data_IF_232961373086
#
_entry.id   IF_232961373086
#
_cell.length_a   1.000
_cell.length_b   1.000
_cell.length_c   1.000
_cell.angle_alpha   90.00
_cell.angle_beta   90.00
_cell.angle_gamma   90.00
#
_symmetry.space_group_name_H-M   'P 1'
#
loop_
_entity.id
_entity.type
_entity.pdbx_description
1 polymer ?
#
# COMPACT_ATOMS: atom_id res chain seq x y z
N UNK A 1 28.36 -9.81 -0.41
CA UNK A 1 28.13 -8.05 -0.93
C UNK A 1 26.92 -7.64 0.16
N UNK A 2 27.54 -6.49 1.25
CA UNK A 2 26.07 -6.05 1.83
C UNK A 2 25.47 -5.51 0.62
N UNK A 3 24.32 -5.58 0.62
CA UNK A 3 23.65 -4.34 -0.22
C UNK A 3 23.49 -3.22 0.09
N UNK A 4 22.14 -2.68 -0.45
CA UNK A 4 22.17 -1.39 0.11
C UNK A 4 21.40 -1.39 1.12
N UNK A 5 21.61 -0.11 2.01
CA UNK A 5 20.84 -0.60 3.50
C UNK A 5 19.58 0.49 3.23
N UNK A 6 17.99 -0.72 3.58
CA UNK A 6 16.83 0.18 2.81
C UNK A 6 16.71 0.94 4.13
N UNK A 7 16.27 2.17 4.09
CA UNK A 7 15.89 3.17 5.28
C UNK A 7 14.29 3.01 5.54
N UNK A 8 14.37 3.53 6.21
CA UNK A 8 12.41 3.61 6.71
C UNK A 8 12.46 4.70 6.02
N UNK A 9 10.86 5.37 5.30
CA UNK A 9 10.49 6.35 5.11
C UNK A 9 10.51 7.17 6.32
N UNK A 10 10.63 8.39 5.91
CA UNK A 10 10.23 9.86 6.74
C UNK A 10 8.73 10.27 6.77
N UNK A 11 7.77 10.92 7.35
CA UNK A 11 6.71 11.23 7.12
C UNK A 11 6.67 11.97 5.63
N UNK A 12 7.40 12.88 5.29
CA UNK A 12 7.82 13.65 4.58
C UNK A 12 7.51 12.58 3.24
N UNK A 13 8.58 11.69 3.10
CA UNK A 13 8.94 11.31 2.18
C UNK A 13 7.69 9.88 1.66
N UNK A 14 6.71 9.75 2.86
CA UNK A 14 5.95 8.34 2.35
C UNK A 14 5.03 9.68 1.80
N UNK A 15 4.18 10.37 2.53
CA UNK A 15 3.92 11.36 1.82
C UNK A 15 3.53 11.86 0.55
N UNK A 16 4.83 12.29 -0.09
CA UNK A 16 5.28 12.82 -1.06
C UNK A 16 5.66 11.46 -2.10
N UNK A 17 5.95 10.65 -1.99
CA UNK A 17 5.70 9.31 -2.81
C UNK A 17 4.14 8.44 -3.06
N UNK A 18 3.35 8.77 -1.50
CA UNK A 18 2.05 8.32 -1.76
C UNK A 18 1.15 9.19 -2.96
N UNK A 19 1.35 10.37 -2.58
CA UNK A 19 1.04 11.67 -3.12
C UNK A 19 1.31 11.45 -4.68
N UNK A 20 2.56 11.28 -4.85
CA UNK A 20 3.06 11.17 -6.75
C UNK A 20 2.51 10.19 -7.32
N UNK A 21 2.17 8.60 -6.87
CA UNK A 21 1.48 7.54 -7.33
C UNK A 21 0.19 7.99 -7.69
N UNK A 22 -0.73 8.41 -6.51
CA UNK A 22 -1.88 8.49 -6.80
C UNK A 22 -2.29 9.57 -8.30
N UNK A 23 -1.51 10.69 -8.14
CA UNK A 23 -1.98 11.84 -8.64
C UNK A 23 -0.56 11.83 -9.98
N UNK A 24 0.47 11.51 -10.31
CA UNK A 24 1.11 11.47 -11.39
C UNK A 24 2.02 12.95 -10.99
N UNK A 25 2.70 12.97 -12.39
CA UNK A 25 3.57 14.13 -12.72
C UNK A 25 3.56 14.55 -14.36
N UNK A 26 2.43 15.65 -14.59
CA UNK A 26 2.53 15.75 -15.79
C UNK A 26 2.59 14.38 -16.69
N UNK A 27 3.19 14.60 -17.62
CA UNK A 27 3.69 13.22 -18.72
C UNK A 27 4.33 12.34 -18.37
N UNK A 28 5.18 12.75 -16.96
CA UNK A 28 6.15 12.52 -16.22
C UNK A 28 6.25 11.04 -15.94
N UNK A 29 4.93 11.07 -15.42
CA UNK A 29 4.76 10.01 -14.24
C UNK A 29 3.19 10.04 -13.98
N UNK A 30 2.94 8.73 -14.54
CA UNK A 30 1.83 8.47 -14.81
C UNK A 30 0.85 8.12 -13.52
N UNK A 31 -0.03 8.26 -12.87
CA UNK A 31 -1.00 7.89 -11.93
C UNK A 31 -0.96 6.11 -11.80
N UNK A 32 -1.04 5.83 -10.61
CA UNK A 32 -1.05 4.79 -10.67
C UNK A 32 -1.30 4.23 -9.02
N UNK A 33 -3.17 4.16 -8.62
CA UNK A 33 -3.13 4.27 -7.40
C UNK A 33 -3.26 2.35 -7.11
N UNK A 34 -2.91 1.62 -7.83
CA UNK A 34 -2.77 0.06 -7.48
C UNK A 34 -1.58 0.67 -6.59
N UNK A 35 -0.79 0.52 -7.25
CA UNK A 35 1.10 0.75 -6.65
C UNK A 35 0.89 1.55 -5.06
N UNK A 36 0.24 2.64 -5.58
CA UNK A 36 -0.33 3.68 -4.43
C UNK A 36 -0.31 2.82 -3.15
N UNK A 37 -1.71 2.46 -3.11
CA UNK A 37 -2.42 1.62 -2.53
C UNK A 37 -1.99 0.13 -2.00
N UNK A 38 -1.13 -0.33 -2.82
CA UNK A 38 -0.26 -1.62 -2.13
C UNK A 38 0.51 -0.99 -0.93
N UNK A 39 1.06 0.37 -1.36
CA UNK A 39 2.49 0.79 -0.63
C UNK A 39 1.86 1.28 0.95
N UNK A 40 0.72 1.95 1.08
CA UNK A 40 -0.29 2.34 2.08
C UNK A 40 -0.74 1.12 3.15
N UNK A 41 -0.92 0.35 2.38
CA UNK A 41 -1.54 -1.60 3.06
C UNK A 41 0.21 -1.71 3.70
N UNK A 42 0.97 -1.73 3.28
CA UNK A 42 2.32 -2.03 3.85
C UNK A 42 2.26 -0.67 5.00
N UNK A 43 2.11 0.31 5.07
CA UNK A 43 2.94 1.17 5.76
C UNK A 43 1.97 1.37 7.21
N UNK A 44 0.14 0.25 6.83
CA UNK A 44 -0.13 0.90 7.88
C UNK A 44 -0.35 -0.64 8.12
N UNK A 45 -0.14 -1.66 8.00
CA UNK A 45 -0.73 -3.07 8.29
C UNK A 45 1.12 -3.77 8.92
N UNK A 46 1.83 -3.37 8.21
CA UNK A 46 3.25 -3.70 8.67
C UNK A 46 3.88 -5.05 7.82
N UNK A 47 2.36 -5.17 6.63
CA UNK A 47 3.02 -6.62 6.13
C UNK A 47 4.39 -6.26 5.14
N UNK A 48 4.47 -8.09 5.08
CA UNK A 48 5.49 -7.73 3.90
C UNK A 48 4.95 -7.35 2.37
N UNK A 49 6.14 -6.92 1.28
CA UNK A 49 5.12 -6.77 0.11
C UNK A 49 4.76 -7.61 -0.09
N UNK A 50 5.44 -9.52 -0.80
CA UNK A 50 4.51 -10.73 -0.51
C UNK A 50 3.47 -10.68 -0.13
N UNK A 51 3.28 -10.77 0.99
CA UNK A 51 2.15 -10.99 1.96
C UNK A 51 0.93 -9.86 1.49
N UNK A 52 1.24 -8.48 1.30
CA UNK A 52 0.09 -7.52 0.99
C UNK A 52 -0.33 -7.93 -0.50
N UNK A 53 0.58 -8.94 -1.27
CA UNK A 53 0.00 -9.04 -3.17
C UNK A 53 -0.20 -10.13 -2.93
N UNK A 54 -0.46 -10.97 -1.75
CA UNK A 54 -1.31 -11.90 -1.86
C UNK A 54 -2.65 -12.14 -1.27
N UNK A 55 -3.24 -10.72 -0.71
CA UNK A 55 -4.53 -10.50 0.13
C UNK A 55 -5.55 -10.31 -1.18
N UNK A 56 -6.51 -11.31 -0.97
CA UNK A 56 -7.49 -11.41 -1.11
C UNK A 56 -8.73 -11.22 -0.88
N UNK A 57 -9.93 -10.89 -1.50
CA UNK A 57 -11.24 -10.23 -1.25
C UNK A 57 -11.91 -11.32 0.39
N UNK A 58 -11.63 -12.57 0.25
CA UNK A 58 -11.89 -13.42 1.20
C UNK A 58 -10.96 -13.47 2.28
N UNK A 59 -9.83 -12.29 2.85
CA UNK A 59 -8.94 -11.79 3.86
C UNK A 59 -9.48 -11.13 4.54
N UNK A 60 -10.47 -10.48 4.18
CA UNK A 60 -11.17 -9.30 5.19
C UNK A 60 -12.05 -10.10 6.37
N UNK A 61 -11.66 -10.07 7.83
CA UNK A 61 -11.88 -10.45 8.91
C UNK A 61 -12.35 -9.72 10.12
N UNK A 62 -13.93 -10.20 9.96
CA UNK A 62 -14.32 -8.92 11.35
C UNK A 62 -14.88 -9.63 12.68
N UNK A 63 -14.65 -9.87 13.31
CA UNK A 63 -14.77 -10.07 14.70
C UNK A 63 -15.36 -9.07 15.77
N UNK A 64 -16.15 -9.70 16.70
CA UNK A 64 -16.32 -8.84 18.09
C UNK A 64 -15.16 -8.27 18.60
N UNK A 65 -14.12 -8.85 18.48
CA UNK A 65 -12.46 -8.02 19.13
C UNK A 65 -11.70 -6.99 17.94
N UNK A 66 -12.46 -7.01 16.66
CA UNK A 66 -11.56 -5.86 16.24
C UNK A 66 -11.98 -6.47 14.22
N UNK A 67 -11.40 -6.01 13.53
CA UNK A 67 -10.72 -6.08 12.30
C UNK A 67 -9.45 -6.77 12.10
N UNK A 68 -9.52 -7.84 10.96
CA UNK A 68 -8.20 -8.22 10.60
C UNK A 68 -8.38 -8.02 8.85
N UNK A 69 -7.01 -9.06 8.46
CA UNK A 69 -6.76 -9.52 6.94
C UNK A 69 -5.98 -10.60 7.56
N UNK A 70 -6.33 -11.83 7.15
CA UNK A 70 -6.10 -13.23 7.08
C UNK A 70 -5.22 -13.54 6.08
N UNK A 71 -4.10 -14.27 5.93
CA UNK A 71 -3.29 -14.36 5.16
C UNK A 71 -3.24 -16.01 5.40
N UNK A 72 -3.11 -16.57 4.06
CA UNK A 72 -2.79 -18.08 4.02
C UNK A 72 -1.60 -18.32 3.38
N UNK A 73 -0.66 -19.11 3.82
CA UNK A 73 0.64 -19.57 3.58
C UNK A 73 0.47 -20.43 2.59
N UNK A 74 0.94 -20.03 1.16
CA UNK A 74 0.93 -21.86 0.35
C UNK A 74 1.31 -22.98 1.10
N UNK A 75 2.82 -22.67 1.35
CA UNK A 75 3.48 -23.82 1.77
C UNK A 75 3.12 -24.83 2.78
N UNK A 76 2.32 -24.04 3.53
CA UNK A 76 2.26 -24.48 4.71
C UNK A 76 0.36 -24.73 5.03
N UNK A 77 -0.21 -24.09 4.50
CA UNK A 77 -1.77 -24.09 4.51
C UNK A 77 -1.49 -23.25 6.16
N UNK A 78 -0.51 -22.56 6.67
CA UNK A 78 -1.39 -21.90 8.01
C UNK A 78 -1.71 -20.67 7.67
N UNK A 79 -2.48 -20.09 8.41
CA UNK A 79 -3.49 -18.85 8.34
C UNK A 79 -2.87 -17.56 9.56
N UNK A 80 -2.25 -17.09 9.12
CA UNK A 80 -1.77 -15.45 9.52
C UNK A 80 -2.53 -14.33 9.79
N UNK A 81 -2.83 -14.39 10.89
CA UNK A 81 -3.94 -12.97 10.83
C UNK A 81 -3.32 -11.60 11.63
N UNK A 82 -3.28 -10.64 10.90
CA UNK A 82 -3.33 -9.24 11.07
C UNK A 82 -3.88 -8.64 11.23
N UNK A 83 -3.90 -8.11 12.71
CA UNK A 83 -4.81 -7.29 13.20
C UNK A 83 -4.41 -5.54 12.33
N UNK A 84 -5.85 -5.21 11.92
CA UNK A 84 -5.48 -3.99 11.25
C UNK A 84 -6.79 -2.88 11.70
N UNK A 85 -6.38 -1.73 11.98
CA UNK A 85 -7.68 -0.50 12.39
C UNK A 85 -8.58 -0.59 11.76
N UNK A 86 -9.81 -0.21 12.10
CA UNK A 86 -10.91 0.45 11.47
C UNK A 86 -10.81 0.86 9.93
N UNK A 87 -10.01 2.03 9.81
CA UNK A 87 -10.45 2.95 9.21
C UNK A 87 -9.47 2.42 7.97
N UNK A 88 -8.44 1.21 8.31
CA UNK A 88 -7.39 0.70 7.14
C UNK A 88 -8.13 -0.48 6.53
N UNK A 89 -9.34 -1.10 6.98
CA UNK A 89 -9.83 -2.14 6.71
C UNK A 89 -10.82 -1.65 5.61
N UNK A 90 -11.40 -0.40 6.60
CA UNK A 90 -12.90 -0.07 5.17
C UNK A 90 -12.00 0.90 4.26
N UNK A 91 -10.87 1.48 4.14
CA UNK A 91 -10.25 1.59 3.37
C UNK A 91 -10.04 0.66 1.75
N UNK A 92 -9.40 0.21 2.52
CA UNK A 92 -9.24 -1.27 1.58
C UNK A 92 -10.46 -2.21 0.94
N UNK A 93 -11.38 -2.29 1.93
CA UNK A 93 -12.34 -2.39 1.37
C UNK A 93 -13.24 -2.42 0.64
N UNK A 94 -13.02 -0.91 0.37
CA UNK A 94 -14.06 0.32 -0.15
C UNK A 94 -13.13 0.63 -2.23
N UNK A 95 -11.70 0.21 -1.46
CA UNK A 95 -10.71 -0.11 -3.16
C UNK A 95 -11.21 -1.24 -3.99
N UNK A 96 -10.94 -2.42 -2.86
CA UNK A 96 -11.60 -3.71 -3.77
C UNK A 96 -13.06 -3.54 -4.35
N UNK A 97 -14.05 -2.81 -3.44
CA UNK A 97 -14.88 -1.95 -4.38
C UNK A 97 -15.18 -2.08 -5.53
N UNK A 98 -14.71 -0.69 -5.42
CA UNK A 98 -14.07 0.13 -6.97
C UNK A 98 -13.38 -0.56 -7.65
N UNK A 99 -12.62 -1.66 -7.65
CA UNK A 99 -11.92 -2.10 -8.91
C UNK A 99 -13.06 -3.34 -9.23
N UNK A 100 -14.43 -3.31 -8.32
CA UNK A 100 -14.74 -4.47 -8.82
C UNK A 100 -13.86 -5.83 -8.63
N UNK A 101 -13.07 -5.88 -7.53
CA UNK A 101 -12.87 -7.48 -7.02
C UNK A 101 -13.87 -8.16 -6.62
N UNK A 102 -13.64 -9.39 -7.18
CA UNK A 102 -14.64 -10.45 -6.90
C UNK A 102 -14.48 -11.45 -5.50
N UNK A 103 -14.98 -12.09 -4.86
CA UNK A 103 -14.41 -13.22 -3.93
C UNK A 103 -13.53 -14.21 -4.33
N UNK A 104 -12.45 -14.70 -3.57
CA UNK A 104 -11.28 -15.33 -3.52
C UNK A 104 -10.25 -14.85 -4.78
N UNK A 105 -10.41 -13.83 -5.51
CA UNK A 105 -9.12 -12.82 -6.48
C UNK A 105 -8.48 -11.93 -5.74
N UNK A 106 -7.09 -11.88 -6.08
CA UNK A 106 -6.48 -11.18 -5.54
C UNK A 106 -6.60 -9.68 -5.54
N UNK A 107 -6.53 -9.08 -4.78
CA UNK A 107 -6.55 -7.71 -4.85
C UNK A 107 -5.97 -6.70 -5.76
N UNK A 108 -4.58 -7.24 -5.44
CA UNK A 108 -3.78 -6.35 -6.21
C UNK A 108 -2.93 -7.35 -7.19
N UNK A 109 -3.71 -7.89 -8.14
CA UNK A 109 -3.00 -8.92 -9.24
C UNK A 109 -1.85 -8.71 -10.32
N UNK A 110 -0.92 -8.17 -9.17
CA UNK A 110 0.39 -7.69 -9.44
C UNK A 110 1.71 -8.55 -9.01
N UNK A 111 2.93 -8.35 -9.76
CA UNK A 111 3.63 -9.16 -8.73
C UNK A 111 4.97 -7.84 -8.14
N UNK A 112 5.67 -8.75 -7.45
CA UNK A 112 6.79 -7.69 -6.94
C UNK A 112 7.61 -6.81 -7.49
N UNK A 113 8.11 -7.44 -8.86
CA UNK A 113 8.92 -6.54 -9.67
C UNK A 113 8.11 -5.55 -10.31
N UNK A 114 6.99 -6.01 -10.66
CA UNK A 114 6.22 -4.80 -11.01
C UNK A 114 6.22 -3.21 -9.83
N UNK A 115 5.93 -4.35 -8.50
CA UNK A 115 5.61 -2.62 -7.74
C UNK A 115 7.10 -2.35 -7.97
N UNK A 116 8.03 -3.21 -7.63
CA UNK A 116 9.56 -2.30 -7.50
C UNK A 116 9.73 -1.64 -8.35
N UNK A 117 9.99 -1.86 -9.45
CA UNK A 117 9.65 -1.32 -10.81
C UNK A 117 9.17 -0.07 -10.95
N UNK A 118 7.65 0.25 -10.27
CA UNK A 118 7.49 1.58 -10.45
C UNK A 118 7.76 2.37 -8.92
N UNK A 119 8.30 2.05 -8.07
CA UNK A 119 8.25 2.43 -7.13
C UNK A 119 9.70 3.22 -7.41
N UNK A 120 10.48 2.75 -8.00
CA UNK A 120 11.79 3.11 -8.26
C UNK A 120 11.93 4.24 -9.40
N UNK A 121 10.87 4.00 -10.16
CA UNK A 121 10.56 5.08 -11.16
C UNK A 121 10.53 6.67 -10.75
N UNK A 122 9.39 6.02 -9.28
CA UNK A 122 9.44 7.63 -8.73
C UNK A 122 10.51 8.11 -7.79
N UNK A 123 10.81 7.10 -7.41
CA UNK A 123 12.46 7.66 -6.26
C UNK A 123 13.11 8.35 -7.20
N UNK A 124 13.74 8.03 -8.62
CA UNK A 124 14.54 8.52 -9.45
C UNK A 124 13.99 9.86 -9.67
N UNK A 125 12.39 10.09 -9.84
CA UNK A 125 12.03 11.54 -10.56
C UNK A 125 12.19 12.16 -9.48
N UNK A 126 11.73 11.98 -8.26
CA UNK A 126 12.06 12.68 -6.64
C UNK A 126 13.39 13.39 -6.62
N UNK A 127 14.25 12.47 -6.66
CA UNK A 127 16.01 12.87 -6.62
C UNK A 127 16.67 12.46 -5.70
N UNK A 128 17.61 13.45 -5.30
CA UNK A 128 18.27 12.97 -3.91
C UNK A 128 17.61 12.64 -2.61
N UNK A 129 17.99 12.17 -2.02
CA UNK A 129 17.42 11.58 -0.32
C UNK A 129 16.32 10.28 -0.68
N UNK A 130 16.15 10.00 -1.83
CA UNK A 130 14.95 8.94 -2.22
C UNK A 130 15.79 7.59 -2.82
N UNK A 131 17.18 7.53 -3.02
CA UNK A 131 17.89 6.72 -3.13
C UNK A 131 17.33 4.94 -2.68
N UNK A 132 17.26 5.51 -1.50
CA UNK A 132 17.48 4.56 -0.30
C UNK A 132 15.84 3.47 -0.18
N UNK A 133 15.14 3.69 -0.61
CA UNK A 133 13.67 3.90 -0.53
C UNK A 133 13.23 2.63 -1.52
N UNK A 134 12.75 1.63 -1.00
CA UNK A 134 12.11 0.64 -1.36
C UNK A 134 10.91 0.12 -0.98
N UNK A 135 10.38 -1.50 -1.35
CA UNK A 135 9.16 -1.97 -0.44
C UNK A 135 9.35 -1.93 0.71
N UNK A 136 10.38 -2.17 1.51
CA UNK A 136 10.70 -2.52 2.10
C UNK A 136 10.67 -1.91 3.26
N UNK A 137 10.93 -0.03 2.68
CA UNK A 137 10.98 0.82 3.43
C UNK A 137 9.56 1.35 3.73
N UNK A 138 8.70 1.31 3.59
CA UNK A 138 6.85 1.25 3.96
C UNK A 138 6.76 0.41 5.31
N UNK A 139 7.40 -0.85 4.70
CA UNK A 139 6.97 -1.29 5.97
C UNK A 139 8.22 -1.64 7.49
N UNK A 140 9.02 -0.68 7.22
CA UNK A 140 9.80 0.02 8.36
C UNK A 140 9.15 1.18 8.99
N UNK A 141 8.44 2.26 8.00
CA UNK A 141 7.87 2.97 8.09
C UNK A 141 6.81 2.68 9.38
N UNK A 142 6.39 1.57 9.04
CA UNK A 142 4.47 1.00 10.18
C UNK A 142 5.56 1.14 11.70
N UNK A 143 7.03 0.64 11.57
CA UNK A 143 7.23 0.53 12.98
C UNK A 143 7.62 1.55 13.95
N UNK A 144 7.43 2.74 12.97
CA UNK A 144 8.38 4.03 13.01
C UNK A 144 7.60 5.13 13.86
N UNK A 145 5.70 5.31 13.11
CA UNK A 145 5.18 6.29 13.07
C UNK A 145 3.82 5.95 13.32
N UNK A 146 3.49 4.50 13.68
CA UNK A 146 1.95 4.03 13.68
C UNK A 146 1.56 4.61 15.09
N UNK A 147 2.20 5.32 15.76
CA UNK A 147 1.81 5.98 16.91
C UNK A 147 0.93 7.40 16.70
N UNK A 148 1.88 7.98 15.97
CA UNK A 148 1.57 8.87 15.76
C UNK A 148 0.35 9.78 14.64
N UNK A 149 -0.11 8.45 14.08
CA UNK A 149 -1.05 8.59 12.73
C UNK A 149 -2.55 8.28 12.73
N UNK A 150 -2.81 7.59 14.18
CA UNK A 150 -3.99 7.31 14.13
C UNK A 150 -5.29 7.21 13.29
N UNK A 151 -4.98 7.17 12.27
CA UNK A 151 -5.78 6.71 10.86
C UNK A 151 -5.75 8.33 10.24
N UNK A 152 -5.33 9.10 10.76
CA UNK A 152 -5.21 10.63 10.28
C UNK A 152 -4.87 10.79 8.38
N UNK A 153 -3.61 9.90 8.19
CA UNK A 153 -3.46 10.07 7.08
C UNK A 153 -4.14 9.25 6.20
N UNK A 154 -5.08 7.80 6.25
CA UNK A 154 -6.90 7.41 5.37
C UNK A 154 -7.23 8.47 5.51
N UNK A 155 -7.82 9.26 5.75
CA UNK A 155 -8.54 9.84 4.94
C UNK A 155 -7.97 10.65 4.27
N UNK A 156 -6.57 11.47 4.02
CA UNK A 156 -5.43 12.02 2.93
C UNK A 156 -5.57 11.07 1.94
N UNK A 157 -5.33 9.90 1.97
CA UNK A 157 -5.44 8.52 0.64
C UNK A 157 -6.41 8.33 0.57
N UNK A 158 -7.66 8.05 1.44
CA UNK A 158 -8.87 8.28 0.97
C UNK A 158 -9.20 9.12 -0.16
N UNK A 159 -8.96 10.41 0.39
CA UNK A 159 -9.42 11.41 -0.85
C UNK A 159 -8.39 11.63 -1.94
N UNK A 160 -7.40 10.97 -1.97
CA UNK A 160 -6.26 11.16 -2.80
C UNK A 160 -6.59 9.75 -4.08
N UNK A 161 -7.07 8.74 -3.42
CA UNK A 161 -7.40 8.28 -4.24
C UNK A 161 -8.92 8.35 -4.82
N UNK A 162 -9.90 8.67 -4.24
CA UNK A 162 -11.43 9.40 -5.16
C UNK A 162 -10.74 10.04 -5.68
N UNK A 163 -10.19 11.34 -5.79
CA UNK A 163 -10.08 12.24 -7.03
C UNK A 163 -9.18 11.62 -7.95
N UNK A 164 -8.05 10.68 -7.70
CA UNK A 164 -7.83 9.65 -8.89
C UNK A 164 -8.67 8.86 -9.50
N UNK A 165 -9.29 8.28 -9.43
CA UNK A 165 -10.28 7.61 -9.99
C UNK A 165 -11.59 8.20 -10.31
N UNK A 166 -11.70 9.40 -9.75
CA UNK A 166 -12.99 9.98 -10.74
C UNK A 166 -12.20 10.85 -12.01
N UNK A 167 -10.75 10.90 -11.91
CA UNK A 167 -9.59 11.77 -12.70
C UNK A 167 -10.11 10.96 -13.75
N UNK A 168 -9.93 9.74 -13.73
CA UNK A 168 -9.59 8.14 -14.71
C UNK A 168 -10.82 7.97 -15.07
N UNK A 169 -12.03 8.13 -14.73
CA UNK A 169 -13.51 7.86 -15.10
C UNK A 169 -13.88 9.14 -16.05
N UNK A 170 -13.37 10.63 -15.46
CA UNK A 170 -13.90 11.55 -16.76
C UNK A 170 -13.20 11.73 -17.48
N UNK A 171 -12.10 11.41 -18.37
CA UNK A 171 -11.02 11.34 -19.29
C UNK A 171 -11.83 10.26 -20.41
#
# INVERSE_FOLDING_TARGET
MAGKTTTACTHEQYETIIKTLYEGIGDCIQPNPRIATILVIEANVGLRIGDTLSLRRSSFIKTPSGHAFNIIEHKTGKVRRFKVQEQVYNFLLEYADSEGIEDDNLIFPIGVRAVQKHLKKVCDWLGPGYEDISTHSFRKYFGTEIYYKNGKDIELVRRLYQHSSAAVTAS
#
